data_IF_640267268179
#
_entry.id   IF_640267268179
#
_cell.length_a   1.000
_cell.length_b   1.000
_cell.length_c   1.000
_cell.angle_alpha   90.00
_cell.angle_beta   90.00
_cell.angle_gamma   90.00
#
_symmetry.space_group_name_H-M   'P 1'
#
loop_
_entity.id
_entity.type
_entity.pdbx_description
1 polymer ?
#
# COMPACT_ATOMS: atom_id res chain seq x y z
N UNK A 1 25.17 7.10 -3.20
CA UNK A 1 24.35 7.59 -4.18
C UNK A 1 22.91 6.09 -3.91
N UNK A 2 22.35 6.65 -3.15
CA UNK A 2 21.19 5.52 -2.56
C UNK A 2 20.45 5.75 -3.67
N UNK A 3 19.91 4.88 -5.02
CA UNK A 3 18.66 4.89 -5.28
C UNK A 3 17.52 5.05 -4.99
N UNK A 4 16.68 5.77 -6.01
CA UNK A 4 15.43 6.51 -5.23
C UNK A 4 14.41 5.21 -5.20
N UNK A 5 14.81 3.84 -5.71
CA UNK A 5 13.88 2.53 -5.65
C UNK A 5 14.48 1.91 -4.35
N UNK A 6 15.37 2.36 -3.33
CA UNK A 6 15.50 1.32 -2.16
C UNK A 6 14.24 2.07 -0.83
N UNK A 7 14.04 3.73 -1.25
CA UNK A 7 13.37 4.38 -0.60
C UNK A 7 12.23 4.06 -0.62
N UNK A 8 11.97 3.72 -2.46
CA UNK A 8 10.44 3.25 -2.87
C UNK A 8 10.00 1.46 -2.03
N UNK A 9 10.59 0.48 -2.27
CA UNK A 9 10.74 -0.52 -1.57
C UNK A 9 10.64 -0.61 -0.13
N UNK A 10 10.99 0.14 0.42
CA UNK A 10 11.07 0.72 2.13
C UNK A 10 9.43 1.19 2.66
N UNK A 11 9.24 2.46 1.22
CA UNK A 11 7.51 2.79 1.40
C UNK A 11 6.58 1.86 0.94
N UNK A 12 6.75 1.01 0.42
CA UNK A 12 5.73 -0.01 -0.19
C UNK A 12 5.75 -0.99 1.32
N UNK A 13 7.12 -1.54 1.47
CA UNK A 13 6.71 -2.23 2.71
C UNK A 13 6.42 -1.75 3.69
N UNK A 14 6.00 -0.17 4.61
CA UNK A 14 5.73 0.14 5.41
C UNK A 14 4.09 -0.01 5.09
N UNK A 15 3.68 0.64 3.19
CA UNK A 15 2.23 0.69 3.53
C UNK A 15 1.63 -1.36 3.43
N UNK A 16 2.57 -2.41 3.39
CA UNK A 16 1.74 -3.06 3.79
C UNK A 16 2.24 -3.51 5.14
N UNK A 17 2.54 -3.06 5.61
CA UNK A 17 2.60 -3.23 7.54
C UNK A 17 1.51 -2.72 7.74
N UNK A 18 1.06 -1.41 7.58
CA UNK A 18 0.37 -0.29 7.90
C UNK A 18 -0.73 -1.12 7.21
N UNK A 19 -1.32 -1.44 6.46
CA UNK A 19 -2.66 -2.40 5.81
C UNK A 19 -2.74 -3.51 6.71
N UNK A 20 -1.99 -4.37 6.92
CA UNK A 20 -1.75 -5.58 7.63
C UNK A 20 -2.22 -4.96 9.19
N UNK A 21 -1.84 -4.06 9.93
CA UNK A 21 -2.32 -3.59 10.86
C UNK A 21 -3.57 -2.90 11.02
N UNK A 22 -4.09 -2.22 10.18
CA UNK A 22 -5.45 -1.62 10.24
C UNK A 22 -6.45 -2.51 9.87
N UNK A 23 -6.04 -3.40 9.16
CA UNK A 23 -7.37 -5.04 8.92
C UNK A 23 -7.18 -5.65 10.12
N UNK A 24 -6.02 -6.21 11.15
CA UNK A 24 -5.95 -6.39 12.26
C UNK A 24 -7.24 -5.84 13.33
N UNK A 25 -6.78 -4.59 12.98
CA UNK A 25 -8.12 -3.73 13.65
C UNK A 25 -9.14 -4.03 13.82
N UNK A 26 -9.69 -3.89 11.71
CA UNK A 26 -11.32 -4.24 11.67
C UNK A 26 -11.33 -5.24 11.82
N UNK A 27 -10.88 -6.11 11.92
CA UNK A 27 -11.04 -7.68 12.22
C UNK A 27 -11.37 -7.91 13.92
N UNK A 28 -10.86 -6.81 14.73
CA UNK A 28 -11.62 -6.94 15.83
C UNK A 28 -12.40 -6.44 16.33
N UNK A 29 -13.56 -7.17 17.19
CA UNK A 29 -15.03 -7.07 17.39
C UNK A 29 -15.23 -5.58 18.16
N UNK A 30 -14.74 -5.30 18.82
CA UNK A 30 -14.47 -4.32 19.89
C UNK A 30 -14.46 -2.66 18.81
N UNK A 31 -14.36 -2.12 17.83
CA UNK A 31 -14.60 -0.66 16.85
C UNK A 31 -15.52 -0.33 16.95
N UNK A 32 -15.88 1.15 17.78
CA UNK A 32 -16.82 1.27 17.12
C UNK A 32 -17.31 1.99 15.57
N UNK A 33 -18.10 2.32 15.02
CA UNK A 33 -18.51 2.67 13.47
C UNK A 33 -17.45 4.10 13.24
N UNK A 34 -16.96 4.83 14.08
CA UNK A 34 -16.34 5.96 13.35
C UNK A 34 -14.45 5.52 13.31
N UNK A 35 -14.61 4.43 14.07
CA UNK A 35 -13.07 3.84 13.98
C UNK A 35 -13.11 2.74 12.51
N UNK A 36 -14.06 2.13 12.20
CA UNK A 36 -14.04 1.39 11.13
C UNK A 36 -13.98 2.52 10.00
N UNK A 37 -14.99 3.44 9.80
CA UNK A 37 -14.92 4.29 8.43
C UNK A 37 -13.53 4.91 8.40
N UNK A 38 -12.93 5.19 9.56
CA UNK A 38 -11.25 6.11 9.66
C UNK A 38 -10.64 4.68 9.06
N UNK A 39 -10.47 3.72 10.11
CA UNK A 39 -9.46 2.57 9.21
C UNK A 39 -9.75 1.92 7.78
N UNK A 40 -11.16 2.13 7.57
CA UNK A 40 -11.49 2.09 5.94
C UNK A 40 -10.81 3.14 4.93
N UNK A 41 -10.84 3.96 5.47
CA UNK A 41 -10.52 5.39 4.55
C UNK A 41 -9.10 5.41 4.70
N UNK A 42 -8.12 4.52 5.86
CA UNK A 42 -6.60 4.46 5.73
C UNK A 42 -6.29 3.71 4.98
N UNK A 43 -6.85 2.25 4.64
CA UNK A 43 -6.95 1.23 3.79
C UNK A 43 -6.76 1.88 2.24
N UNK A 44 -7.69 2.32 2.32
CA UNK A 44 -8.21 3.32 0.65
C UNK A 44 -6.58 3.65 0.15
N UNK A 45 -6.42 4.26 1.20
CA UNK A 45 -5.24 5.53 1.23
C UNK A 45 -4.23 5.26 0.67
N UNK A 46 -3.71 3.57 1.56
CA UNK A 46 -2.47 2.87 1.32
C UNK A 46 -2.63 2.25 0.30
N UNK A 47 -3.58 1.83 -0.60
CA UNK A 47 -3.69 0.91 -1.40
C UNK A 47 -3.69 1.90 -2.78
N UNK A 48 -3.90 2.92 -2.53
CA UNK A 48 -3.45 3.79 -3.54
C UNK A 48 -1.71 4.49 -3.81
N UNK A 49 -1.57 4.57 -2.58
CA UNK A 49 -0.44 5.35 -2.74
C UNK A 49 1.04 3.28 -2.96
N UNK A 50 0.54 2.54 -2.50
CA UNK A 50 0.83 1.40 -3.36
C UNK A 50 0.91 0.94 -4.71
N UNK A 51 -0.29 1.19 -4.85
CA UNK A 51 -0.29 1.58 -7.00
C UNK A 51 0.12 2.36 -7.07
N UNK A 52 0.52 3.62 -6.49
CA UNK A 52 1.18 4.74 -7.01
C UNK A 52 2.40 4.38 -7.13
N UNK A 53 3.35 3.81 -6.10
CA UNK A 53 4.40 3.52 -6.14
C UNK A 53 4.35 1.86 -7.02
N UNK A 54 3.55 1.17 -7.39
CA UNK A 54 4.14 0.10 -8.27
C UNK A 54 3.78 0.15 -9.68
N UNK A 55 3.42 0.95 -10.39
CA UNK A 55 2.68 2.00 -11.60
C UNK A 55 4.27 2.77 -11.72
N UNK A 56 5.21 3.28 -11.20
CA UNK A 56 5.90 3.62 -11.19
C UNK A 56 7.02 2.82 -11.46
N UNK A 57 7.99 2.22 -12.62
CA UNK A 57 7.38 1.98 -13.71
C UNK A 57 7.68 0.47 -13.86
N UNK A 58 6.29 -0.51 -14.13
CA UNK A 58 6.68 -2.18 -14.71
C UNK A 58 6.43 -1.56 -16.31
N UNK A 59 6.08 -0.55 -16.97
CA UNK A 59 5.67 -0.37 -18.14
C UNK A 59 7.12 0.52 -18.94
N UNK A 60 8.20 -0.51 -19.34
CA UNK A 60 9.08 -0.32 -20.33
C UNK A 60 9.64 -1.97 -20.54
N UNK A 61 9.33 -2.90 -21.30
CA UNK A 61 9.44 -3.86 -21.85
C UNK A 61 9.09 -5.31 -21.55
N UNK A 62 7.88 -5.01 -21.75
CA UNK A 62 7.24 -6.66 -21.33
C UNK A 62 7.52 -6.35 -23.46
N UNK A 63 8.21 -7.15 -23.80
CA UNK A 63 9.10 -6.95 -24.94
C UNK A 63 7.57 -7.98 -26.14
N UNK A 64 7.67 -7.70 -26.91
CA UNK A 64 6.44 -8.13 -27.91
C UNK A 64 7.29 -9.33 -28.69
N UNK A 65 6.74 -10.46 -28.66
CA UNK A 65 8.06 -11.30 -28.83
C UNK A 65 7.14 -12.45 -29.13
N UNK A 66 6.08 -12.82 -30.00
CA UNK A 66 6.56 -12.72 -31.96
C UNK A 66 5.38 -13.28 -32.62
#
# INVERSE_FOLDING_TARGET
MGTEIDGLEEKLSQCRRDLEAVNSRLHSRELSPEARRSLEKEKNSLMKKASNYESRPAASWTQTAS
#
